data_IF_641624084050
#
_entry.id   IF_641624084050
#
_cell.length_a   1.000
_cell.length_b   1.000
_cell.length_c   1.000
_cell.angle_alpha   90.00
_cell.angle_beta   90.00
_cell.angle_gamma   90.00
#
_symmetry.space_group_name_H-M   'P 1'
#
loop_
_entity.id
_entity.type
_entity.pdbx_description
1 polymer ?
#
# COMPACT_ATOMS: atom_id res chain seq x y z
N UNK A 1 6.76 -2.25 25.00
CA UNK A 1 6.45 -2.48 23.70
C UNK A 1 7.45 -2.08 22.74
N UNK A 2 7.70 -1.99 21.63
CA UNK A 2 8.26 -1.41 21.12
C UNK A 2 7.98 -0.12 19.88
N UNK A 3 9.01 1.00 20.18
CA UNK A 3 8.94 2.49 19.61
C UNK A 3 8.68 2.88 18.04
N UNK A 4 7.78 3.05 17.24
CA UNK A 4 7.50 3.49 15.99
C UNK A 4 9.23 3.77 15.11
N UNK A 5 9.45 4.16 16.14
CA UNK A 5 11.36 4.01 15.59
C UNK A 5 12.21 2.88 15.37
N UNK A 6 11.69 1.93 16.22
CA UNK A 6 12.70 0.21 16.62
C UNK A 6 12.01 -0.29 15.47
N UNK A 7 11.07 -0.09 15.28
CA UNK A 7 9.66 -0.73 13.69
C UNK A 7 10.54 -0.29 12.12
N UNK A 8 10.93 0.65 12.43
CA UNK A 8 11.88 1.48 11.61
C UNK A 8 12.80 0.70 10.86
N UNK A 9 13.68 0.70 12.10
CA UNK A 9 14.82 0.22 12.23
C UNK A 9 15.27 -1.22 11.22
N UNK A 10 13.83 -2.22 11.32
CA UNK A 10 13.14 -3.48 10.54
C UNK A 10 14.18 -3.11 8.87
N UNK A 11 13.81 -1.87 8.31
CA UNK A 11 14.22 -1.60 6.80
C UNK A 11 15.70 -1.41 7.12
N UNK A 12 16.61 -1.52 7.97
CA UNK A 12 17.75 -1.21 7.58
C UNK A 12 18.88 -2.46 6.64
N UNK A 13 19.38 -1.75 5.98
CA UNK A 13 19.90 -2.36 4.81
C UNK A 13 20.14 -1.97 3.61
N UNK A 14 21.01 -2.64 2.59
CA UNK A 14 20.87 -2.15 1.27
C UNK A 14 20.10 -3.34 0.34
N UNK A 15 19.00 -2.49 -0.34
CA UNK A 15 17.68 -2.86 -0.62
C UNK A 15 17.94 -2.50 -2.63
N UNK A 16 18.02 -3.49 -3.24
CA UNK A 16 18.26 -3.22 -4.67
C UNK A 16 16.50 -3.75 -5.04
N UNK A 17 16.57 -2.56 -6.82
CA UNK A 17 15.39 -2.99 -7.00
C UNK A 17 15.32 -2.07 -8.15
N UNK A 18 13.79 -1.90 -8.23
CA UNK A 18 13.36 -0.42 -9.15
C UNK A 18 12.29 0.07 -8.76
N UNK A 19 12.30 1.34 -9.14
CA UNK A 19 11.08 2.44 -9.41
C UNK A 19 10.61 2.41 -10.90
N UNK A 20 9.30 1.51 -10.88
CA UNK A 20 8.41 1.50 -11.99
C UNK A 20 7.56 2.14 -12.26
N UNK A 21 7.26 3.28 -12.84
CA UNK A 21 5.77 3.83 -12.77
C UNK A 21 4.74 3.41 -13.77
N UNK A 22 3.36 4.01 -13.28
CA UNK A 22 2.48 3.85 -14.51
C UNK A 22 1.13 4.82 -14.20
N UNK A 23 0.52 4.52 -15.48
CA UNK A 23 -0.48 5.50 -15.57
C UNK A 23 -1.62 4.88 -14.62
N UNK A 24 -2.67 6.03 -14.41
CA UNK A 24 -3.74 5.74 -13.38
C UNK A 24 -4.67 4.01 -14.42
N UNK A 25 -3.91 4.36 -15.34
CA UNK A 25 -5.01 3.04 -16.44
C UNK A 25 -4.09 1.88 -16.66
N UNK A 26 -3.21 1.88 -15.15
CA UNK A 26 -2.10 0.91 -15.57
C UNK A 26 -1.50 0.61 -16.62
N UNK A 27 -0.99 1.79 -17.36
CA UNK A 27 -0.23 1.55 -18.18
C UNK A 27 1.22 1.30 -18.05
N UNK A 28 2.48 1.03 -18.38
CA UNK A 28 4.11 1.25 -17.98
C UNK A 28 4.09 2.64 -18.79
N UNK A 29 5.26 2.94 -18.05
CA UNK A 29 5.38 4.61 -18.57
C UNK A 29 7.13 4.49 -18.19
N UNK A 30 7.85 4.07 -16.83
CA UNK A 30 9.45 4.25 -16.95
C UNK A 30 9.57 3.26 -15.96
N UNK A 31 10.94 2.09 -16.00
CA UNK A 31 11.22 1.62 -14.87
C UNK A 31 12.56 2.59 -14.66
N UNK A 32 13.48 2.57 -13.45
CA UNK A 32 14.71 3.44 -13.00
C UNK A 32 15.04 2.38 -12.20
N UNK A 33 16.24 1.70 -12.38
CA UNK A 33 16.48 0.43 -11.65
C UNK A 33 17.02 1.30 -10.06
N UNK A 34 17.40 1.22 -8.91
CA UNK A 34 17.77 1.47 -7.82
C UNK A 34 18.66 1.30 -6.74
N UNK A 35 19.20 1.64 -5.83
CA UNK A 35 19.96 1.15 -4.51
C UNK A 35 19.39 2.13 -3.72
N UNK A 36 18.65 1.61 -2.61
CA UNK A 36 18.10 2.27 -1.58
C UNK A 36 18.75 1.81 -0.20
N UNK A 37 19.78 2.18 0.57
CA UNK A 37 20.48 1.87 1.65
C UNK A 37 20.00 2.73 2.71
N UNK A 38 19.78 1.80 3.75
CA UNK A 38 19.64 2.23 5.30
C UNK A 38 20.19 2.25 6.44
N UNK A 39 21.42 2.90 6.61
CA UNK A 39 22.35 2.72 7.60
C UNK A 39 22.03 3.35 9.19
N UNK A 40 21.81 2.03 9.97
CA UNK A 40 22.41 3.19 11.39
C UNK A 40 23.29 3.76 11.85
N UNK A 41 23.01 4.77 12.48
CA UNK A 41 24.37 5.79 12.83
C UNK A 41 23.94 6.10 14.89
N UNK A 42 24.71 6.13 15.20
CA UNK A 42 25.24 6.67 16.76
C UNK A 42 24.35 5.81 17.45
N UNK A 43 24.95 4.26 17.72
CA UNK A 43 23.88 3.21 18.17
C UNK A 43 22.24 3.66 17.54
N UNK A 44 22.08 3.36 16.53
CA UNK A 44 20.54 3.20 15.67
C UNK A 44 19.87 4.27 16.04
N UNK A 45 20.18 5.81 16.84
CA UNK A 45 19.21 6.32 16.63
C UNK A 45 19.03 7.79 15.97
N UNK A 46 20.15 7.23 14.77
CA UNK A 46 19.89 8.08 13.56
C UNK A 46 19.97 7.24 12.44
N UNK A 47 18.91 7.72 11.30
CA UNK A 47 19.44 7.43 10.42
C UNK A 47 20.12 7.69 9.16
N UNK A 48 20.78 7.27 8.57
CA UNK A 48 21.26 8.14 6.87
C UNK A 48 20.21 6.69 6.07
N UNK A 49 19.56 7.68 5.46
CA UNK A 49 18.89 6.92 3.83
C UNK A 49 19.92 7.29 2.90
N UNK A 50 20.28 6.86 1.48
CA UNK A 50 20.53 6.95 0.82
C UNK A 50 19.48 6.13 -0.87
N UNK A 51 19.11 6.84 -1.58
CA UNK A 51 18.45 6.55 -2.64
C UNK A 51 19.69 6.92 -3.63
N UNK A 52 19.87 6.11 -4.15
CA UNK A 52 20.87 5.92 -6.10
C UNK A 52 19.54 5.66 -6.98
N UNK A 53 19.09 6.18 -8.16
CA UNK A 53 18.61 6.08 -9.28
C UNK A 53 19.97 5.59 -10.12
N UNK A 54 19.57 4.34 -10.97
CA UNK A 54 20.66 4.26 -12.01
C UNK A 54 19.93 4.25 -13.35
N UNK A 55 19.79 5.39 -13.90
CA UNK A 55 19.01 5.25 -15.18
C UNK A 55 20.24 4.57 -16.02
N UNK A 56 19.39 4.14 -17.55
CA UNK A 56 20.40 3.93 -18.61
C UNK A 56 21.11 4.94 -19.40
N UNK A 57 20.50 6.22 -19.49
CA UNK A 57 20.33 7.10 -20.53
C UNK A 57 20.40 8.51 -19.98
N UNK A 58 21.29 8.54 -18.62
CA UNK A 58 21.66 9.88 -17.90
C UNK A 58 22.31 9.12 -16.46
N UNK A 59 23.30 10.29 -15.81
CA UNK A 59 24.43 9.94 -15.18
C UNK A 59 23.68 9.76 -13.72
N UNK A 60 23.77 8.91 -12.88
CA UNK A 60 23.72 8.12 -11.15
C UNK A 60 23.24 9.60 -10.68
N UNK A 61 22.07 9.76 -10.48
CA UNK A 61 21.65 10.55 -9.32
C UNK A 61 21.41 9.69 -7.91
N UNK A 62 21.69 10.21 -6.89
CA UNK A 62 21.66 9.96 -5.45
C UNK A 62 21.24 11.03 -4.57
N UNK A 63 20.40 10.75 -3.91
CA UNK A 63 19.68 11.25 -2.21
C UNK A 63 20.02 10.93 -1.61
N UNK A 64 20.31 11.68 -0.44
CA UNK A 64 20.82 11.60 1.05
C UNK A 64 20.13 12.61 1.72
N UNK A 65 19.52 11.69 3.09
CA UNK A 65 18.51 11.95 3.58
C UNK A 65 19.22 11.33 5.38
N UNK A 66 19.00 12.50 6.09
CA UNK A 66 19.69 11.98 7.52
C UNK A 66 18.58 12.59 9.17
N UNK A 67 17.96 11.37 9.73
CA UNK A 67 16.97 11.73 10.86
C UNK A 67 17.10 11.05 11.74
N UNK A 68 16.87 11.38 13.03
CA UNK A 68 16.60 10.98 13.80
C UNK A 68 15.09 10.92 14.67
N UNK A 69 14.27 11.19 13.85
CA UNK A 69 13.15 11.36 14.29
C UNK A 69 11.84 10.84 13.18
N UNK A 70 10.97 10.46 13.42
CA UNK A 70 9.92 10.13 12.50
C UNK A 70 8.78 12.00 12.22
N UNK A 71 8.55 12.11 11.15
CA UNK A 71 7.53 12.95 10.92
C UNK A 71 6.21 12.28 11.20
N UNK A 72 5.22 13.78 11.44
CA UNK A 72 3.67 12.94 11.76
C UNK A 72 2.64 12.09 10.88
N UNK A 73 3.66 12.33 9.63
CA UNK A 73 2.64 11.70 8.59
C UNK A 73 3.02 10.11 8.35
N UNK A 74 3.57 9.60 9.34
CA UNK A 74 4.62 8.05 8.48
C UNK A 74 3.98 7.57 9.78
N UNK A 75 3.78 5.88 9.83
CA UNK A 75 3.63 5.10 11.08
C UNK A 75 3.74 3.66 10.17
N UNK A 76 4.46 3.06 11.48
CA UNK A 76 5.02 1.51 10.91
C UNK A 76 4.57 0.65 11.70
N UNK A 77 4.26 -0.65 11.43
CA UNK A 77 3.80 -1.78 11.62
C UNK A 77 5.46 -2.53 12.47
N UNK A 78 5.12 -3.36 13.36
CA UNK A 78 6.10 -4.25 13.77
C UNK A 78 7.15 -5.21 13.07
N UNK A 79 6.59 -5.61 12.05
CA UNK A 79 7.49 -5.99 11.15
C UNK A 79 8.22 -5.32 9.94
N UNK A 80 8.15 -3.57 10.04
CA UNK A 80 8.41 -2.81 9.52
C UNK A 80 7.43 -2.40 8.41
N UNK A 81 6.32 -2.98 7.99
CA UNK A 81 5.85 -2.46 7.33
C UNK A 81 5.10 -0.94 7.27
N UNK A 82 4.78 -0.08 6.38
CA UNK A 82 4.82 1.25 6.79
C UNK A 82 3.68 2.09 5.96
N UNK A 83 2.97 3.42 6.05
CA UNK A 83 2.83 4.37 5.52
C UNK A 83 3.30 5.65 5.93
N UNK A 84 3.97 6.30 4.57
CA UNK A 84 4.47 7.88 4.40
C UNK A 84 3.50 8.65 3.62
N UNK A 85 2.53 10.12 4.17
CA UNK A 85 2.13 10.52 2.93
C UNK A 85 1.58 12.21 3.87
N UNK A 86 0.18 12.29 2.70
CA UNK A 86 0.06 13.33 3.51
C UNK A 86 -1.18 13.24 4.69
N UNK A 87 -1.13 14.43 5.49
CA UNK A 87 -1.74 13.51 6.90
C UNK A 87 -3.51 14.45 6.62
N UNK A 88 -3.38 15.44 5.69
CA UNK A 88 -4.66 16.12 5.30
C UNK A 88 -4.34 16.35 4.09
N UNK A 89 -6.04 15.65 3.26
CA UNK A 89 -6.17 16.23 1.87
C UNK A 89 -6.29 17.98 1.81
N UNK A 90 -5.68 18.68 1.09
CA UNK A 90 -6.13 20.03 1.07
C UNK A 90 -6.49 20.68 -0.68
N UNK A 91 -7.01 21.55 -0.46
CA UNK A 91 -7.92 22.18 -1.96
C UNK A 91 -6.25 22.44 -2.87
N UNK A 92 -6.35 21.98 -3.54
CA UNK A 92 -5.45 22.92 -4.87
C UNK A 92 -3.44 22.56 -4.44
N UNK A 93 -3.58 21.04 -3.60
CA UNK A 93 -2.00 20.74 -3.59
C UNK A 93 -2.04 19.24 -3.94
N UNK A 94 -0.67 18.90 -4.16
CA UNK A 94 -0.47 17.85 -4.52
C UNK A 94 -0.57 16.70 -2.94
N UNK A 95 -1.54 15.63 -3.66
CA UNK A 95 -2.01 14.50 -2.61
C UNK A 95 -1.22 13.25 -2.63
N UNK A 96 -0.63 12.38 -1.67
CA UNK A 96 -0.34 11.20 -2.11
C UNK A 96 0.27 10.25 -0.59
N UNK A 97 0.38 9.52 -1.08
CA UNK A 97 0.46 8.26 0.24
C UNK A 97 2.25 7.40 -0.27
N UNK A 98 3.12 6.97 0.24
CA UNK A 98 3.52 5.81 -0.18
C UNK A 98 3.46 4.95 1.09
N UNK A 99 3.26 3.65 0.43
CA UNK A 99 2.19 2.18 1.20
C UNK A 99 3.93 1.33 1.02
N UNK A 100 4.77 0.84 2.14
CA UNK A 100 5.44 -0.47 1.84
C UNK A 100 4.96 -1.50 2.95
N UNK A 101 5.37 -2.52 2.15
CA UNK A 101 5.02 -3.91 2.94
C UNK A 101 6.40 -4.33 3.02
N UNK A 102 6.51 -5.66 3.44
CA UNK A 102 7.78 -5.53 3.52
C UNK A 102 7.61 -7.99 3.97
N UNK A 103 8.12 -8.27 3.77
CA UNK A 103 8.30 -10.40 3.62
C UNK A 103 9.51 -10.98 3.83
N UNK A 104 10.37 -10.84 4.72
CA UNK A 104 11.50 -12.02 4.47
C UNK A 104 12.49 -10.65 3.84
N UNK A 105 13.39 -11.00 2.63
CA UNK A 105 14.08 -10.46 2.13
C UNK A 105 13.46 -9.40 0.97
N UNK A 106 12.15 -9.04 1.05
CA UNK A 106 11.65 -8.27 -0.29
C UNK A 106 11.05 -7.63 0.63
N UNK A 107 10.37 -6.40 -0.15
CA UNK A 107 9.89 -5.41 0.17
C UNK A 107 9.46 -4.45 -0.81
N UNK A 108 7.81 -4.11 -1.39
CA UNK A 108 6.98 -3.54 -2.53
C UNK A 108 6.34 -2.33 -1.49
N UNK A 109 6.52 -1.65 -2.19
CA UNK A 109 6.20 -0.07 -1.48
C UNK A 109 5.22 0.49 -3.04
N UNK A 110 4.52 1.10 -3.12
CA UNK A 110 3.44 1.43 -3.75
C UNK A 110 3.24 2.99 -3.18
N UNK A 111 3.52 4.01 -4.51
CA UNK A 111 3.44 5.36 -3.92
C UNK A 111 2.15 6.24 -5.05
N UNK A 112 1.15 6.55 -4.51
CA UNK A 112 0.11 6.46 -5.14
C UNK A 112 -0.07 8.49 -5.37
N UNK A 113 0.26 9.15 -6.38
CA UNK A 113 -0.04 10.81 -6.65
C UNK A 113 -1.37 10.94 -6.94
N UNK A 114 -1.62 12.48 -6.39
CA UNK A 114 -2.90 12.33 -7.30
C UNK A 114 -2.53 14.13 -7.38
N UNK A 115 -2.93 14.80 -8.49
CA UNK A 115 -3.08 15.83 -9.25
C UNK A 115 -3.82 16.93 -8.22
N UNK A 116 -3.36 18.50 -8.56
CA UNK A 116 -4.52 19.34 -7.39
C UNK A 116 -5.51 19.39 -7.22
N UNK A 117 -6.53 18.76 -8.57
CA UNK A 117 -7.91 18.62 -8.97
C UNK A 117 -8.39 17.41 -7.95
N UNK A 118 -7.21 16.56 -7.19
CA UNK A 118 -7.73 14.93 -6.99
C UNK A 118 -7.68 13.82 -7.59
N UNK A 119 -7.41 14.22 -9.00
CA UNK A 119 -7.65 13.13 -9.92
C UNK A 119 -6.28 12.45 -9.40
N UNK A 120 -6.35 11.14 -9.62
CA UNK A 120 -4.69 10.01 -9.72
C UNK A 120 -3.93 10.40 -10.93
N UNK A 121 -3.30 10.34 -10.84
CA UNK A 121 -1.85 11.49 -11.93
C UNK A 121 -0.91 9.91 -12.55
N UNK A 122 -0.75 9.54 -11.32
CA UNK A 122 0.34 8.20 -11.52
C UNK A 122 0.66 7.20 -10.10
N UNK A 123 0.72 5.59 -10.60
CA UNK A 123 1.29 4.76 -9.47
C UNK A 123 2.54 4.97 -9.40
N UNK A 124 3.73 4.90 -8.37
CA UNK A 124 4.99 4.39 -8.51
C UNK A 124 5.12 2.88 -8.26
N UNK A 125 5.19 1.89 -8.39
CA UNK A 125 5.48 0.72 -8.15
C UNK A 125 7.07 0.21 -7.49
N UNK A 126 7.98 0.27 -6.27
CA UNK A 126 8.97 0.13 -5.95
C UNK A 126 8.62 -1.66 -5.70
N UNK A 127 10.15 -2.33 -6.24
CA UNK A 127 9.77 -3.80 -6.08
C UNK A 127 11.53 -3.91 -5.47
N UNK A 128 11.46 -4.02 -4.46
CA UNK A 128 12.93 -4.62 -3.90
C UNK A 128 13.50 -5.57 -3.06
N UNK A 129 14.29 -6.21 -3.12
CA UNK A 129 15.46 -7.08 -2.55
C UNK A 129 16.58 -7.02 -1.55
N UNK A 130 17.13 -7.67 -0.74
CA UNK A 130 18.19 -7.61 0.17
C UNK A 130 19.24 -7.79 -0.74
N UNK A 131 20.22 -6.88 -0.51
CA UNK A 131 21.59 -6.86 -1.27
C UNK A 131 22.14 -8.45 -0.33
N UNK A 132 22.89 -9.08 -1.86
CA UNK A 132 22.86 -10.43 -1.39
C UNK A 132 21.81 -11.59 -1.09
N UNK A 133 20.89 -11.23 -1.60
CA UNK A 133 19.61 -12.62 -1.40
C UNK A 133 19.24 -12.85 -2.95
N UNK A 134 18.41 -13.55 -3.31
CA UNK A 134 18.07 -14.22 -4.86
C UNK A 134 16.30 -14.74 -4.88
N UNK A 135 15.93 -14.13 -3.73
CA UNK A 135 14.04 -14.13 -3.57
C UNK A 135 13.23 -13.68 -4.69
N UNK A 136 13.37 -14.71 -5.69
CA UNK A 136 12.33 -14.09 -6.97
C UNK A 136 11.00 -12.80 -7.39
N UNK A 137 10.58 -11.96 -8.04
CA UNK A 137 9.21 -11.45 -8.07
C UNK A 137 8.66 -13.02 -8.25
N UNK A 138 7.19 -11.97 -7.83
CA UNK A 138 6.31 -13.32 -8.02
C UNK A 138 5.51 -12.47 -9.82
N UNK A 139 4.54 -13.64 -10.11
CA UNK A 139 3.78 -13.41 -11.10
C UNK A 139 3.17 -11.76 -11.43
N UNK A 140 2.57 -11.04 -12.34
CA UNK A 140 1.89 -10.25 -12.28
C UNK A 140 0.13 -10.94 -11.72
N UNK A 141 -0.12 -10.10 -11.01
CA UNK A 141 -1.45 -10.37 -10.33
C UNK A 141 -2.41 -10.54 -11.49
N UNK A 142 -3.03 -11.52 -11.35
CA UNK A 142 -4.40 -11.78 -12.45
C UNK A 142 -5.56 -11.64 -10.98
N UNK A 143 -7.04 -11.86 -12.12
CA UNK A 143 -8.20 -11.68 -11.10
C UNK A 143 -8.21 -13.09 -10.52
N UNK A 144 -8.13 -14.23 -11.17
CA UNK A 144 -7.99 -15.48 -10.73
C UNK A 144 -7.60 -16.12 -9.52
N UNK A 145 -6.57 -15.04 -9.52
CA UNK A 145 -5.52 -14.96 -8.27
C UNK A 145 -6.22 -14.69 -7.01
N UNK A 146 -6.84 -14.17 -6.61
CA UNK A 146 -7.62 -13.26 -5.75
C UNK A 146 -9.07 -14.33 -5.50
N UNK A 147 -9.40 -14.77 -6.78
CA UNK A 147 -10.86 -15.42 -6.42
C UNK A 147 -10.78 -16.17 -5.60
N UNK A 148 -12.16 -16.67 -4.21
CA UNK A 148 -11.95 -17.62 -3.86
C UNK A 148 -11.94 -16.95 -2.48
N UNK A 149 -11.84 -18.17 -1.19
CA UNK A 149 -12.27 -17.46 1.01
C UNK A 149 -10.88 -17.03 1.21
N UNK A 150 -10.72 -15.59 1.74
CA UNK A 150 -9.17 -15.54 2.39
C UNK A 150 -9.64 -15.06 4.00
N UNK A 151 -8.83 -15.88 5.03
CA UNK A 151 -8.84 -15.98 6.50
C UNK A 151 -7.93 -14.99 6.88
N UNK A 152 -7.96 -13.83 7.46
CA UNK A 152 -7.18 -12.75 7.87
C UNK A 152 -7.34 -12.08 9.08
N UNK A 153 -5.97 -12.06 10.13
CA UNK A 153 -5.81 -10.95 10.69
C UNK A 153 -5.18 -9.79 10.11
N UNK A 154 -5.76 -8.54 11.18
CA UNK A 154 -5.62 -7.08 10.85
C UNK A 154 -5.60 -6.70 12.13
N UNK A 155 -4.84 -5.63 11.73
CA UNK A 155 -3.93 -5.05 12.76
C UNK A 155 -4.06 -3.18 12.65
N UNK A 156 -4.99 -2.51 13.18
CA UNK A 156 -5.13 -1.25 12.69
C UNK A 156 -4.15 0.06 13.78
N UNK A 157 -3.41 0.93 13.30
CA UNK A 157 -2.58 2.06 14.32
C UNK A 157 -3.44 3.29 13.80
N UNK A 158 -2.46 4.53 15.00
CA UNK A 158 -3.65 5.39 14.82
C UNK A 158 -2.05 6.48 14.68
N UNK A 159 -2.50 7.83 14.35
CA UNK A 159 -1.55 8.71 14.30
C UNK A 159 -1.33 9.61 15.48
N UNK A 160 -2.34 8.92 16.71
CA UNK A 160 -2.72 9.93 17.75
C UNK A 160 -2.13 9.11 18.92
N UNK A 161 -1.22 7.59 18.57
CA UNK A 161 -1.01 6.71 19.31
C UNK A 161 -1.85 6.18 20.44
N UNK A 162 -2.98 6.26 20.01
CA UNK A 162 -3.59 5.34 20.82
C UNK A 162 -3.60 3.73 21.17
N UNK A 163 -4.24 2.94 21.51
CA UNK A 163 -3.51 1.48 21.54
C UNK A 163 -4.05 0.99 20.22
N UNK A 164 -3.49 -0.16 19.61
CA UNK A 164 -3.70 -0.27 18.46
C UNK A 164 -5.22 -1.99 18.67
N UNK A 165 -5.86 -1.59 17.69
CA UNK A 165 -7.00 -2.74 17.58
C UNK A 165 -6.59 -3.76 16.58
N UNK A 166 -6.64 -4.87 16.87
CA UNK A 166 -6.68 -6.38 16.19
C UNK A 166 -7.85 -7.15 16.29
N UNK A 167 -8.18 -7.38 14.59
CA UNK A 167 -9.40 -8.34 14.56
C UNK A 167 -9.55 -9.11 13.27
N UNK A 168 -10.20 -10.05 13.19
CA UNK A 168 -9.98 -10.83 12.17
C UNK A 168 -10.46 -10.18 10.81
N UNK A 169 -10.92 -11.03 9.72
CA UNK A 169 -11.15 -10.42 8.54
C UNK A 169 -11.38 -11.63 8.36
N UNK A 170 -12.56 -11.99 7.33
CA UNK A 170 -12.63 -13.38 6.16
C UNK A 170 -13.30 -12.09 4.77
N UNK A 171 -12.61 -12.17 3.72
CA UNK A 171 -12.94 -11.70 2.61
C UNK A 171 -13.28 -13.38 1.15
N UNK A 172 -14.44 -12.78 0.89
CA UNK A 172 -14.84 -14.00 -0.05
C UNK A 172 -14.86 -12.62 -1.64
N UNK A 173 -14.31 -13.32 -2.41
CA UNK A 173 -14.49 -12.94 -3.87
C UNK A 173 -15.13 -14.04 -4.94
N UNK A 174 -16.08 -13.51 -5.70
CA UNK A 174 -16.10 -14.67 -6.47
C UNK A 174 -16.88 -13.68 -8.35
N UNK A 175 -16.31 -14.70 -8.92
CA UNK A 175 -16.45 -14.20 -10.65
C UNK A 175 -17.89 -14.57 -10.69
N UNK A 176 -18.66 -13.15 -11.20
CA UNK A 176 -19.62 -13.10 -11.58
C UNK A 176 -19.82 -13.20 -13.21
N UNK A 177 -20.06 -14.06 -13.97
CA UNK A 177 -20.06 -14.41 -15.33
C UNK A 177 -18.44 -14.14 -15.87
N UNK A 178 -18.35 -13.40 -17.09
CA UNK A 178 -16.74 -12.94 -17.69
C UNK A 178 -16.47 -11.49 -17.12
N UNK A 179 -16.98 -10.85 -17.04
CA UNK A 179 -16.49 -9.33 -16.79
C UNK A 179 -16.91 -8.58 -15.79
N UNK A 180 -17.56 -9.84 -13.89
CA UNK A 180 -17.72 -8.97 -13.39
C UNK A 180 -17.40 -10.00 -12.03
N UNK A 181 -17.27 -9.23 -11.09
CA UNK A 181 -16.34 -9.81 -9.41
C UNK A 181 -17.73 -9.17 -8.70
N UNK A 182 -17.85 -9.99 -7.49
CA UNK A 182 -18.65 -9.66 -6.33
C UNK A 182 -17.26 -9.91 -5.31
N UNK A 183 -17.47 -9.49 -4.20
CA UNK A 183 -16.56 -9.11 -3.07
C UNK A 183 -17.69 -9.34 -1.93
N UNK A 184 -17.42 -9.54 -0.94
CA UNK A 184 -18.08 -9.78 0.55
C UNK A 184 -17.15 -9.45 1.85
N UNK A 185 -16.30 -8.61 2.39
CA UNK A 185 -15.46 -8.46 3.41
C UNK A 185 -16.47 -8.56 4.53
N UNK A 186 -15.93 -9.32 5.45
CA UNK A 186 -16.77 -9.71 6.95
C UNK A 186 -15.39 -9.02 8.20
N UNK A 187 -15.70 -8.02 8.98
CA UNK A 187 -14.81 -7.55 10.02
C UNK A 187 -15.38 -7.98 11.25
N UNK A 188 -14.57 -8.88 12.14
CA UNK A 188 -14.94 -9.20 13.63
C UNK A 188 -14.62 -8.33 14.56
N UNK A 189 -15.07 -7.27 14.17
CA UNK A 189 -14.07 -6.19 15.74
C UNK A 189 -14.80 -6.37 16.94
N UNK A 190 -16.20 -6.77 16.95
CA UNK A 190 -16.71 -7.03 17.78
C UNK A 190 -17.46 -8.39 17.85
N UNK A 191 -17.26 -9.54 18.58
CA UNK A 191 -17.88 -11.12 18.66
C UNK A 191 -18.88 -11.13 18.08
N UNK A 192 -19.56 -10.22 18.59
CA UNK A 192 -21.65 -10.46 18.74
C UNK A 192 -21.95 -9.71 17.28
N UNK A 193 -21.57 -8.40 16.51
CA UNK A 193 -21.94 -8.10 15.46
C UNK A 193 -21.20 -7.69 14.42
N UNK A 194 -20.62 -8.36 13.70
CA UNK A 194 -19.60 -8.41 12.84
C UNK A 194 -20.00 -7.45 11.66
N UNK A 195 -18.93 -6.73 10.99
CA UNK A 195 -19.65 -5.56 10.15
C UNK A 195 -19.39 -5.72 8.62
N UNK A 196 -20.41 -6.06 7.85
CA UNK A 196 -20.09 -6.41 6.60
C UNK A 196 -20.17 -5.58 5.23
N UNK A 197 -19.33 -5.87 4.29
CA UNK A 197 -19.47 -5.26 2.75
C UNK A 197 -19.60 -5.67 1.84
N UNK A 198 -20.46 -5.43 0.97
CA UNK A 198 -20.44 -6.08 -0.12
C UNK A 198 -20.42 -5.06 -1.19
N UNK A 199 -20.15 -5.36 -2.38
CA UNK A 199 -19.95 -5.19 -3.50
C UNK A 199 -19.44 -5.61 -5.08
N UNK A 200 -19.83 -4.93 -6.13
CA UNK A 200 -19.85 -5.75 -6.82
C UNK A 200 -18.33 -4.60 -7.98
N UNK A 201 -17.83 -5.58 -8.90
CA UNK A 201 -17.13 -4.29 -9.69
C UNK A 201 -17.18 -5.36 -11.43
N UNK A 202 -16.73 -4.57 -11.77
CA UNK A 202 -16.48 -4.91 -13.10
C UNK A 202 -15.03 -4.80 -13.36
N UNK A 203 -14.84 -6.06 -14.40
CA UNK A 203 -12.99 -6.19 -14.78
C UNK A 203 -12.97 -5.71 -16.08
N UNK A 204 -11.80 -4.78 -16.30
CA UNK A 204 -11.47 -4.19 -17.65
C UNK A 204 -10.12 -4.44 -17.95
N UNK A 205 -9.48 -5.47 -18.61
CA UNK A 205 -8.13 -5.96 -18.14
C UNK A 205 -7.53 -5.98 -17.04
N UNK A 206 -6.45 -5.45 -16.66
CA UNK A 206 -5.64 -5.28 -15.54
C UNK A 206 -6.52 -4.25 -14.17
N UNK A 207 -7.65 -3.60 -14.69
CA UNK A 207 -8.47 -3.05 -14.07
C UNK A 207 -9.69 -3.21 -13.45
N UNK A 208 -9.75 -3.58 -11.93
CA UNK A 208 -11.14 -3.20 -11.52
C UNK A 208 -11.80 -2.10 -10.94
N UNK A 209 -13.01 -1.93 -11.43
CA UNK A 209 -14.13 -0.93 -10.93
C UNK A 209 -15.01 -1.00 -9.73
N UNK A 210 -15.03 -1.15 -8.69
CA UNK A 210 -15.84 -1.40 -7.94
C UNK A 210 -16.81 0.23 -7.27
N UNK A 211 -18.04 -0.23 -7.50
CA UNK A 211 -19.34 0.69 -7.71
C UNK A 211 -19.16 0.84 -5.86
N UNK A 212 -19.48 1.98 -5.25
CA UNK A 212 -19.80 2.30 -3.51
C UNK A 212 -20.94 1.62 -3.59
N UNK A 213 -21.23 1.05 -2.28
CA UNK A 213 -22.25 -0.01 -2.01
C UNK A 213 -23.01 0.69 -1.42
N UNK A 214 -22.92 2.11 -1.48
CA UNK A 214 -23.94 3.25 -0.66
C UNK A 214 -23.85 4.32 -1.63
N UNK A 215 -24.85 5.10 -1.59
CA UNK A 215 -25.32 6.03 -2.87
C UNK A 215 -23.99 7.09 -3.01
N UNK A 216 -23.60 7.48 -1.64
CA UNK A 216 -22.60 8.75 -0.75
C UNK A 216 -21.12 8.22 -1.15
N UNK A 217 -20.74 6.62 -1.93
CA UNK A 217 -19.46 5.87 -1.27
C UNK A 217 -18.89 6.17 -3.20
N UNK A 218 -17.41 6.89 -2.85
CA UNK A 218 -16.91 6.55 -4.32
C UNK A 218 -16.53 6.16 -5.03
N UNK A 219 -16.66 5.80 -6.30
CA UNK A 219 -16.12 4.51 -6.75
C UNK A 219 -14.55 4.48 -6.78
N UNK A 220 -14.03 3.04 -6.43
CA UNK A 220 -13.12 2.75 -6.14
C UNK A 220 -12.72 1.86 -7.32
N UNK A 221 -11.18 2.26 -7.63
CA UNK A 221 -10.48 0.90 -8.74
C UNK A 221 -9.60 0.26 -7.95
N UNK A 222 -8.77 -0.99 -8.50
CA UNK A 222 -8.24 -1.96 -8.35
C UNK A 222 -7.21 -2.17 -9.63
N UNK A 223 -5.91 -1.77 -9.50
CA UNK A 223 -5.25 -1.65 -10.44
C UNK A 223 -4.59 -3.25 -10.08
N UNK A 224 -4.04 -4.56 -11.00
CA UNK A 224 -3.58 -5.23 -11.12
C UNK A 224 -2.10 -5.40 -11.32
N UNK A 225 -0.99 -5.35 -10.91
CA UNK A 225 0.68 -5.10 -11.36
C UNK A 225 1.54 -6.33 -10.96
N UNK A 226 2.18 -5.62 -11.71
CA UNK A 226 3.52 -6.68 -11.03
C UNK A 226 3.99 -7.10 -9.79
N UNK A 227 4.69 -8.46 -9.58
CA UNK A 227 5.49 -8.76 -8.47
C UNK A 227 3.84 -9.45 -7.40
N UNK A 228 2.71 -9.53 -8.03
CA UNK A 228 1.63 -9.89 -7.05
C UNK A 228 1.44 -8.37 -6.08
N UNK A 229 1.22 -7.55 -7.01
CA UNK A 229 1.10 -6.35 -6.12
C UNK A 229 -0.51 -5.80 -6.93
N UNK A 230 -1.70 -4.97 -5.51
CA UNK A 230 -2.58 -4.30 -6.53
C UNK A 230 -2.33 -2.74 -5.93
N UNK A 231 -2.88 -1.58 -6.50
CA UNK A 231 -2.95 -0.63 -5.85
C UNK A 231 -4.70 -0.38 -5.75
N UNK A 232 -5.03 0.09 -4.88
CA UNK A 232 -6.59 0.36 -4.51
C UNK A 232 -6.72 1.72 -4.12
N UNK A 233 -7.37 2.79 -4.76
CA UNK A 233 -8.08 3.51 -4.82
C UNK A 233 -9.15 4.37 -5.30
N UNK A 234 -9.88 5.50 -4.95
CA UNK A 234 -10.50 6.61 -5.84
C UNK A 234 -9.87 6.98 -7.00
N UNK A 235 -10.31 7.23 -8.39
CA UNK A 235 -9.91 7.90 -9.26
C UNK A 235 -9.90 9.37 -9.36
N UNK A 236 -10.65 9.93 -8.32
CA UNK A 236 -10.06 11.40 -7.90
C UNK A 236 -10.96 11.71 -6.48
N UNK A 237 -9.84 11.90 -5.38
CA UNK A 237 -10.01 12.30 -4.06
C UNK A 237 -11.06 13.32 -4.17
N UNK A 238 -11.88 13.17 -3.44
CA UNK A 238 -13.64 14.23 -3.48
C UNK A 238 -13.42 15.04 -2.09
N UNK A 239 -13.23 16.21 -1.60
CA UNK A 239 -13.69 16.48 -0.19
C UNK A 239 -15.04 16.57 0.32
N UNK A 240 -14.97 16.10 1.66
CA UNK A 240 -16.24 16.01 2.05
C UNK A 240 -16.80 14.20 2.05
N UNK A 241 -15.74 13.67 1.58
CA UNK A 241 -16.18 12.06 1.06
C UNK A 241 -15.04 11.30 1.44
N UNK A 242 -15.41 10.36 2.96
CA UNK A 242 -14.31 9.20 3.34
C UNK A 242 -13.68 8.63 2.25
N UNK A 243 -12.17 7.99 2.02
CA UNK A 243 -11.60 7.53 1.40
C UNK A 243 -10.17 6.66 2.21
N UNK A 244 -9.34 5.42 1.09
CA UNK A 244 -8.39 5.26 1.68
C UNK A 244 -7.55 5.00 0.29
N UNK A 245 -6.53 5.12 0.72
CA UNK A 245 -5.34 4.51 -0.49
C UNK A 245 -5.30 3.07 0.04
N UNK A 246 -4.89 1.72 -1.29
CA UNK A 246 -4.62 0.61 -0.58
C UNK A 246 -3.48 0.16 -1.36
N UNK A 247 -2.42 -0.53 -1.10
CA UNK A 247 -1.56 -1.56 -1.64
C UNK A 247 -1.78 -2.90 -0.80
N UNK A 248 -2.22 -4.12 -2.53
CA UNK A 248 -2.13 -5.40 -1.99
C UNK A 248 -0.83 -6.01 -2.45
N UNK A 249 -0.24 -7.30 -1.69
CA UNK A 249 0.76 -8.32 -2.21
C UNK A 249 0.20 -9.52 -2.19
N UNK A 250 0.05 -9.77 -2.91
CA UNK A 250 0.31 -11.66 -3.12
C UNK A 250 1.82 -12.43 -2.91
N UNK A 251 1.93 -12.51 -1.62
CA UNK A 251 3.19 -12.79 -1.38
C UNK A 251 3.42 -14.05 -1.66
N UNK A 252 2.21 -14.83 -1.50
CA UNK A 252 2.79 -16.49 -2.08
C UNK A 252 1.16 -16.47 -2.94
N UNK A 253 0.98 -18.13 -3.51
CA UNK A 253 -0.51 -18.36 -3.61
C UNK A 253 -1.92 -18.07 -3.00
N UNK A 254 -1.33 -18.42 -1.80
CA UNK A 254 -1.93 -18.67 -0.69
C UNK A 254 -2.11 -17.18 0.78
N UNK A 255 -1.42 -16.54 0.63
CA UNK A 255 -0.66 -15.65 1.35
C UNK A 255 -1.04 -14.19 1.13
N UNK A 256 -1.65 -13.49 0.79
CA UNK A 256 -1.82 -11.88 0.90
C UNK A 256 -1.82 -11.07 1.89
N UNK A 257 -0.84 -10.17 2.13
CA UNK A 257 -0.94 -8.78 2.73
C UNK A 257 -1.78 -7.63 1.88
N UNK A 258 -2.44 -6.91 2.87
CA UNK A 258 -2.62 -5.30 2.52
C UNK A 258 -2.46 -4.63 3.40
N UNK A 259 -2.24 -3.43 2.70
CA UNK A 259 -2.19 -2.20 3.81
C UNK A 259 -2.95 -0.76 3.15
N UNK A 260 -3.87 -0.93 4.32
CA UNK A 260 -4.67 0.48 3.55
C UNK A 260 -4.49 1.78 5.01
N UNK A 261 -4.30 2.56 4.41
CA UNK A 261 -4.19 3.85 4.90
C UNK A 261 -5.19 5.01 4.36
N UNK A 262 -6.13 5.62 6.15
CA UNK A 262 -7.62 5.66 5.63
C UNK A 262 -7.51 7.21 6.03
N UNK A 263 -8.46 8.01 5.51
CA UNK A 263 -8.90 9.33 5.26
C UNK A 263 -10.71 9.46 5.93
N UNK A 264 -11.02 10.25 6.71
CA UNK A 264 -12.08 10.52 6.72
C UNK A 264 -13.19 11.64 6.03
N UNK A 265 -14.54 11.95 5.89
CA UNK A 265 -15.14 13.00 4.97
C UNK A 265 -14.54 14.42 5.56
N UNK A 266 -13.71 15.14 6.13
CA UNK A 266 -12.75 16.28 6.40
C UNK A 266 -11.56 15.58 5.57
N UNK A 267 -10.61 14.98 5.12
CA UNK A 267 -9.72 14.62 4.67
C UNK A 267 -8.21 14.37 5.67
N UNK A 268 -8.85 14.33 7.10
CA UNK A 268 -7.62 14.13 7.95
C UNK A 268 -7.25 12.71 7.91
N UNK A 269 -5.91 12.11 7.75
CA UNK A 269 -5.53 10.53 7.91
C UNK A 269 -6.10 10.27 9.35
N UNK A 270 -6.47 9.40 9.15
CA UNK A 270 -7.47 8.62 11.41
C UNK A 270 -6.32 7.51 11.07
N UNK A 271 -6.10 6.73 9.92
CA UNK A 271 -5.95 5.32 10.54
C UNK A 271 -5.15 5.00 9.53
N UNK A 272 -4.35 3.44 10.25
CA UNK A 272 -3.24 2.97 8.82
C UNK A 272 -3.46 1.26 9.50
N UNK A 273 -4.23 0.49 8.65
CA UNK A 273 -4.61 -0.88 8.85
C UNK A 273 -3.79 -2.03 8.22
N UNK A 274 -2.61 -2.53 8.43
CA UNK A 274 -2.23 -4.07 8.06
C UNK A 274 -3.52 -5.12 7.73
N UNK A 275 -3.29 -5.57 6.94
CA UNK A 275 -4.22 -7.06 7.17
C UNK A 275 -3.10 -8.04 6.30
N UNK A 276 -3.06 -9.16 7.17
CA UNK A 276 -2.18 -10.61 6.72
C UNK A 276 -3.15 -11.68 6.61
N UNK A 277 -3.76 -12.41 5.25
CA UNK A 277 -4.56 -13.28 4.72
C UNK A 277 -3.92 -14.60 4.21
N UNK A 278 -4.93 -15.78 4.75
CA UNK A 278 -4.66 -16.92 3.78
C UNK A 278 -5.88 -17.72 2.93
N UNK A 279 -5.44 -18.45 2.13
CA UNK A 279 -6.32 -18.65 1.32
C UNK A 279 -7.14 -20.22 2.00
#
# INVERSE_FOLDING_TARGET
MRSQWQYLLQNLGEWQGSFTRFSPQAEFIEDTPTVVSLAGLNDNKTIRQIVRFLPSNRPAEEKVFEYSSLGKGVLFFENGAFSQGSIQLSPFAEFGAELGLIHGDRRLRLVQLFTPNGKLDKITLIREYLAGTTTPERPPLQVDDLIGKWQGEAVTIYPDWRSPDTYSTQLQIERLGSDRLAQQLTIYSTPENPYQISSTGKITGSLLYFEGSQPDRQMTQVMLLPDGASATCPQQVQLRQAFFLEVGWLVQPNLRQRLIRRYNDKGEWTSLTLVTESK
#
